data_IF_181631564508
#
_entry.id   IF_181631564508
#
_cell.length_a   1.000
_cell.length_b   1.000
_cell.length_c   1.000
_cell.angle_alpha   90.00
_cell.angle_beta   90.00
_cell.angle_gamma   90.00
#
_symmetry.space_group_name_H-M   'P 1'
#
loop_
_entity.id
_entity.type
_entity.pdbx_description
1 polymer ?
#
# COMPACT_ATOMS: atom_id res chain seq x y z
N UNK A 1 24.03 -27.08 35.40
CA UNK A 1 24.14 -25.42 34.85
C UNK A 1 23.32 -25.55 33.46
N UNK A 2 21.97 -25.08 33.79
CA UNK A 2 21.28 -24.98 32.94
C UNK A 2 21.21 -23.22 32.29
N UNK A 3 22.19 -23.23 31.19
CA UNK A 3 22.09 -21.79 30.16
C UNK A 3 20.47 -21.66 29.64
N UNK A 4 19.92 -20.73 31.02
CA UNK A 4 18.61 -20.17 30.26
C UNK A 4 18.17 -19.65 29.16
N UNK A 5 17.48 -20.07 28.23
CA UNK A 5 17.33 -19.10 26.57
C UNK A 5 17.20 -17.72 27.25
N UNK A 6 17.89 -16.71 27.73
CA UNK A 6 17.74 -15.24 27.37
C UNK A 6 16.64 -15.19 25.84
N UNK A 7 15.36 -14.58 26.30
CA UNK A 7 14.49 -14.12 25.37
C UNK A 7 15.04 -13.23 24.89
N UNK A 8 15.84 -13.15 23.57
CA UNK A 8 16.72 -11.95 23.26
C UNK A 8 15.17 -11.01 23.30
N UNK A 9 15.24 -9.65 23.73
CA UNK A 9 14.23 -8.47 23.39
C UNK A 9 14.05 -8.15 21.78
N UNK A 10 13.33 -7.97 21.29
CA UNK A 10 13.31 -7.45 20.05
C UNK A 10 13.58 -6.14 19.99
N UNK A 11 14.66 -6.28 18.68
CA UNK A 11 14.67 -4.68 18.48
C UNK A 11 14.25 -4.25 17.14
N UNK A 12 13.11 -3.39 16.48
CA UNK A 12 12.76 -3.13 15.31
C UNK A 12 13.03 -1.74 15.13
N UNK A 13 13.32 -1.71 13.92
CA UNK A 13 13.30 -0.17 13.11
C UNK A 13 12.51 0.02 12.65
N UNK A 14 11.96 1.03 12.48
CA UNK A 14 10.61 1.77 11.73
C UNK A 14 11.44 2.88 10.94
N UNK A 15 11.55 3.07 9.48
CA UNK A 15 11.91 4.40 8.79
C UNK A 15 10.82 4.89 8.22
N UNK A 16 10.58 6.46 8.50
CA UNK A 16 9.74 6.79 7.35
C UNK A 16 9.79 8.06 6.88
N UNK A 17 9.51 8.06 5.57
CA UNK A 17 9.82 9.15 4.53
C UNK A 17 8.51 10.28 4.58
N UNK A 18 8.64 10.69 5.27
CA UNK A 18 7.23 12.35 5.29
C UNK A 18 7.40 12.67 3.68
N UNK A 19 5.70 12.85 3.50
CA UNK A 19 5.25 13.21 2.17
C UNK A 19 6.61 12.37 1.17
N UNK A 20 5.91 11.35 1.25
CA UNK A 20 7.03 10.22 0.86
C UNK A 20 6.48 10.48 -1.04
N UNK A 21 5.59 10.46 -1.54
CA UNK A 21 5.50 11.08 -2.89
C UNK A 21 6.41 12.93 -3.50
N UNK A 22 6.08 13.24 -2.39
CA UNK A 22 6.63 14.90 -2.31
C UNK A 22 8.34 14.54 -2.44
N UNK A 23 8.76 13.77 -1.71
CA UNK A 23 10.20 13.95 -1.67
C UNK A 23 10.86 13.16 -2.61
N UNK A 24 9.91 11.90 -3.69
CA UNK A 24 10.59 11.68 -4.44
C UNK A 24 10.63 13.21 -6.10
N UNK A 25 9.02 13.40 -5.46
CA UNK A 25 8.78 14.44 -6.84
C UNK A 25 10.12 15.29 -6.79
N UNK A 26 10.43 16.01 -5.41
CA UNK A 26 11.50 17.17 -4.97
C UNK A 26 12.95 16.49 -5.64
N UNK A 27 13.41 15.40 -5.49
CA UNK A 27 14.68 14.01 -5.77
C UNK A 27 14.73 14.67 -7.38
N UNK A 28 13.80 14.21 -7.91
CA UNK A 28 13.78 14.46 -9.30
C UNK A 28 13.75 15.57 -10.19
N UNK A 29 12.99 16.64 -9.01
CA UNK A 29 12.90 18.08 -9.96
C UNK A 29 13.25 19.16 -8.66
N UNK A 30 14.29 19.53 -8.67
CA UNK A 30 14.83 20.59 -7.66
C UNK A 30 14.17 21.65 -7.39
N UNK A 31 13.37 22.35 -8.49
CA UNK A 31 12.56 23.47 -8.68
C UNK A 31 11.27 23.68 -7.96
N UNK A 32 11.40 21.97 -7.29
CA UNK A 32 9.47 21.81 -6.58
C UNK A 32 9.99 22.01 -5.11
N UNK A 33 11.28 22.54 -4.76
CA UNK A 33 11.70 22.46 -3.49
C UNK A 33 11.53 24.08 -2.67
N UNK A 34 10.94 23.65 -1.67
CA UNK A 34 10.45 25.00 -0.80
C UNK A 34 9.21 25.47 -1.38
N UNK A 35 8.36 25.19 -1.85
CA UNK A 35 7.14 25.45 -3.01
C UNK A 35 5.71 24.69 -2.20
N UNK A 36 4.95 24.66 -2.41
CA UNK A 36 3.98 24.16 -1.74
C UNK A 36 3.35 23.29 -2.86
N UNK A 37 3.27 21.94 -2.47
CA UNK A 37 3.15 20.60 -3.29
C UNK A 37 2.11 19.56 -3.14
N UNK A 38 1.14 19.37 -3.95
CA UNK A 38 0.23 18.54 -3.87
C UNK A 38 0.12 17.42 -5.02
N UNK A 39 -0.11 16.10 -4.53
CA UNK A 39 -0.09 14.95 -5.48
C UNK A 39 -1.21 14.36 -5.84
N UNK A 40 -1.58 14.46 -6.43
CA UNK A 40 -3.61 14.51 -7.27
C UNK A 40 -3.19 14.20 -8.34
N UNK A 41 -4.79 13.28 -8.55
CA UNK A 41 -4.93 13.02 -10.36
C UNK A 41 -5.87 14.04 -11.20
N UNK A 42 -5.06 14.56 -11.97
CA UNK A 42 -5.37 15.92 -12.49
C UNK A 42 -6.69 16.30 -13.42
N UNK A 43 -7.39 14.77 -13.73
CA UNK A 43 -8.56 14.53 -14.75
C UNK A 43 -9.63 13.96 -14.42
N UNK A 44 -9.33 13.94 -12.83
CA UNK A 44 -10.78 13.24 -12.51
C UNK A 44 -11.97 14.30 -11.58
N UNK A 45 -12.80 14.25 -11.92
CA UNK A 45 -13.83 15.48 -11.68
C UNK A 45 -13.50 15.61 -9.81
N UNK A 46 -13.86 14.66 -9.59
CA UNK A 46 -13.30 14.05 -7.71
C UNK A 46 -11.93 14.07 -7.67
N UNK A 47 -11.17 13.91 -7.77
CA UNK A 47 -9.81 14.05 -7.06
C UNK A 47 -9.31 14.65 -5.63
N UNK A 48 -8.77 13.69 -5.15
CA UNK A 48 -8.50 13.89 -4.07
C UNK A 48 -6.99 13.73 -3.75
N UNK A 49 -6.39 14.30 -3.14
CA UNK A 49 -5.23 14.61 -2.38
C UNK A 49 -4.39 13.42 -2.35
N UNK A 50 -3.58 12.54 -2.86
CA UNK A 50 -2.60 11.68 -2.47
C UNK A 50 -1.74 11.47 -1.67
N UNK A 51 -1.06 12.73 -1.92
CA UNK A 51 0.10 13.28 -1.17
C UNK A 51 0.32 15.09 -0.96
N UNK A 52 0.60 15.15 0.14
CA UNK A 52 0.72 17.02 0.42
C UNK A 52 2.34 17.34 0.66
N UNK A 53 2.91 18.27 0.73
CA UNK A 53 4.07 18.69 1.02
C UNK A 53 3.90 19.81 2.61
N UNK A 54 4.69 19.36 3.45
CA UNK A 54 4.59 20.50 5.02
C UNK A 54 4.15 21.44 4.91
N UNK A 55 4.43 22.47 3.60
CA UNK A 55 4.00 23.66 3.43
C UNK A 55 2.50 23.55 3.33
N UNK A 56 1.55 22.44 2.05
CA UNK A 56 0.78 22.63 2.27
C UNK A 56 -0.21 22.03 3.09
N UNK A 57 0.45 21.44 3.82
CA UNK A 57 -0.17 20.44 5.11
C UNK A 57 -0.25 21.86 6.65
N UNK A 58 0.86 22.80 6.83
CA UNK A 58 0.76 24.18 7.64
C UNK A 58 -0.22 24.77 6.90
N UNK A 59 -0.92 24.48 5.66
CA UNK A 59 -1.80 25.62 5.39
C UNK A 59 -3.44 24.77 5.95
N UNK A 60 -3.70 23.57 6.02
CA UNK A 60 -4.87 22.91 6.77
C UNK A 60 -5.06 22.30 5.61
N UNK A 61 -4.16 21.15 4.54
CA UNK A 61 -4.36 20.09 3.76
C UNK A 61 -4.05 19.01 3.88
N UNK A 62 -4.99 17.88 4.09
CA UNK A 62 -4.92 16.59 4.52
C UNK A 62 -4.91 15.72 2.92
N UNK A 63 -4.39 14.69 3.12
CA UNK A 63 -4.62 13.59 2.45
C UNK A 63 -5.79 12.88 2.57
N UNK A 64 -6.39 12.29 1.33
CA UNK A 64 -8.09 12.24 0.56
C UNK A 64 -8.69 13.53 1.16
N UNK A 65 -8.32 14.59 1.21
CA UNK A 65 -9.29 15.54 0.84
C UNK A 65 -9.34 15.91 -0.62
N UNK A 66 -10.61 16.62 -1.04
CA UNK A 66 -10.72 16.82 -2.43
C UNK A 66 -10.08 17.75 -3.23
N UNK A 67 -9.51 17.20 -3.92
CA UNK A 67 -8.41 18.59 -4.75
C UNK A 67 -8.55 20.12 -4.92
N UNK A 68 -10.53 20.12 -5.31
CA UNK A 68 -10.71 21.54 -5.29
C UNK A 68 -10.63 22.43 -3.95
N UNK A 69 -11.23 21.58 -3.03
CA UNK A 69 -10.93 22.29 -1.46
C UNK A 69 -9.45 22.48 -1.20
N UNK A 70 -8.89 21.66 -0.99
CA UNK A 70 -6.99 21.62 -0.99
C UNK A 70 -6.75 22.58 -1.80
N UNK A 71 -6.69 22.89 -2.87
CA UNK A 71 -6.29 23.95 -4.14
C UNK A 71 -6.89 25.55 -3.30
N UNK A 72 -8.00 25.62 -2.50
CA UNK A 72 -8.96 27.10 -2.08
C UNK A 72 -7.89 27.26 -0.96
N UNK A 73 -7.31 26.28 -0.20
CA UNK A 73 -6.63 26.40 0.92
C UNK A 73 -5.33 26.90 0.24
N UNK A 74 -4.51 25.98 -0.29
CA UNK A 74 -3.45 26.14 -0.56
C UNK A 74 -2.93 26.74 -1.80
N UNK A 75 -3.45 27.74 -1.93
CA UNK A 75 -3.86 28.64 -3.98
C UNK A 75 -2.25 28.19 -4.89
N UNK A 76 -1.65 28.63 -3.48
CA UNK A 76 0.03 28.78 -4.27
C UNK A 76 0.75 27.15 -4.74
N UNK A 77 -0.33 26.09 -4.05
CA UNK A 77 0.59 24.94 -4.68
C UNK A 77 0.45 24.77 -5.96
N UNK A 78 1.34 23.82 -6.48
CA UNK A 78 1.99 23.09 -7.90
C UNK A 78 0.97 21.60 -7.57
N UNK A 79 0.37 21.80 -8.63
CA UNK A 79 -0.63 19.96 -8.53
C UNK A 79 0.10 19.20 -9.35
N UNK A 80 0.70 18.08 -9.31
CA UNK A 80 1.10 17.02 -9.99
C UNK A 80 0.52 15.82 -9.78
N UNK A 81 0.45 14.85 -11.26
CA UNK A 81 -0.13 13.43 -10.46
C UNK A 81 0.41 12.71 -10.19
N UNK A 82 0.38 11.49 -9.78
CA UNK A 82 0.63 10.32 -8.87
C UNK A 82 1.57 9.37 -9.90
N UNK A 83 2.89 9.80 -9.84
CA UNK A 83 3.99 8.74 -10.84
C UNK A 83 4.08 7.40 -9.73
N UNK A 84 3.47 6.55 -9.58
CA UNK A 84 3.23 5.23 -8.57
C UNK A 84 4.67 4.13 -8.63
N UNK A 85 4.84 4.65 -10.40
CA UNK A 85 5.84 3.47 -10.81
C UNK A 85 7.33 4.22 -10.24
N UNK A 86 7.12 5.24 -9.97
CA UNK A 86 8.59 6.45 -9.85
C UNK A 86 8.88 6.14 -8.24
N UNK A 87 7.63 6.21 -7.57
CA UNK A 87 7.59 5.36 -6.11
C UNK A 87 8.26 4.57 -6.03
N UNK A 88 7.53 3.22 -6.45
CA UNK A 88 7.93 1.88 -5.97
C UNK A 88 9.50 1.63 -6.76
N UNK A 89 10.04 2.60 -7.17
CA UNK A 89 11.66 2.52 -7.78
C UNK A 89 12.23 3.19 -6.39
N UNK A 90 11.82 4.29 -5.91
CA UNK A 90 12.73 4.58 -4.87
C UNK A 90 12.48 4.14 -3.32
N UNK A 91 11.44 2.78 -3.09
CA UNK A 91 11.14 2.08 -2.12
C UNK A 91 12.15 1.25 -2.54
N UNK A 92 12.10 0.60 -3.66
CA UNK A 92 13.68 -0.17 -4.09
C UNK A 92 14.55 0.13 -4.03
N UNK A 93 14.74 1.29 -4.28
CA UNK A 93 16.38 1.85 -3.65
C UNK A 93 16.69 2.00 -2.39
N UNK A 94 15.98 2.07 -1.78
CA UNK A 94 15.71 2.12 0.12
C UNK A 94 15.84 0.81 1.00
N UNK A 95 14.92 -0.09 0.42
CA UNK A 95 14.86 -1.65 0.42
C UNK A 95 16.53 -1.92 0.35
N UNK A 96 16.82 -1.56 -0.76
CA UNK A 96 18.47 -2.12 -0.89
C UNK A 96 19.62 -1.78 0.68
N UNK A 97 19.53 -0.66 0.76
CA UNK A 97 20.45 -0.15 1.90
C UNK A 97 19.91 -0.66 3.26
N UNK A 98 18.60 -0.99 3.28
CA UNK A 98 17.89 -1.59 4.47
C UNK A 98 18.55 -3.27 4.47
N UNK A 99 18.26 -3.80 3.69
CA UNK A 99 18.36 -5.27 3.25
C UNK A 99 20.35 -5.61 3.94
N UNK A 100 21.14 -4.52 3.28
CA UNK A 100 22.50 -5.07 3.54
C UNK A 100 22.71 -5.00 5.27
N UNK A 101 21.60 -4.83 6.03
CA UNK A 101 21.71 -4.85 7.66
C UNK A 101 20.52 -6.18 8.33
N UNK A 102 19.64 -6.04 7.41
CA UNK A 102 18.90 -7.18 8.42
C UNK A 102 18.07 -7.88 6.71
N UNK A 103 17.92 -9.25 7.14
CA UNK A 103 17.33 -9.46 6.09
C UNK A 103 15.84 -9.90 6.04
N UNK A 104 14.90 -9.54 7.57
CA UNK A 104 13.47 -9.01 7.99
C UNK A 104 13.32 -8.14 7.72
N UNK A 105 13.04 -7.26 6.58
CA UNK A 105 11.96 -6.01 6.62
C UNK A 105 11.09 -6.23 5.59
N UNK A 106 10.58 -5.47 6.37
CA UNK A 106 8.69 -4.90 5.86
C UNK A 106 8.52 -3.44 5.60
N UNK A 107 7.71 -3.53 4.01
CA UNK A 107 7.51 -2.44 3.46
C UNK A 107 6.09 -2.14 3.09
N UNK A 108 6.09 -0.78 3.10
CA UNK A 108 4.31 -0.49 3.05
C UNK A 108 4.33 -0.38 1.41
N UNK A 109 3.17 0.03 0.70
CA UNK A 109 3.22 0.03 -0.47
C UNK A 109 3.57 1.65 -1.03
N UNK A 110 4.90 2.02 -1.79
CA UNK A 110 4.87 2.95 -1.96
C UNK A 110 4.77 4.55 -1.57
N UNK A 111 4.55 4.49 -0.22
CA UNK A 111 4.30 5.02 1.04
C UNK A 111 5.17 5.41 2.14
N UNK A 112 6.70 5.09 1.80
CA UNK A 112 7.88 5.28 2.30
C UNK A 112 8.05 4.76 3.73
N UNK A 113 7.57 3.98 4.24
CA UNK A 113 7.15 3.30 5.47
C UNK A 113 8.06 1.88 5.50
N UNK A 114 8.76 1.49 5.96
CA UNK A 114 9.84 0.54 6.27
C UNK A 114 9.82 -0.23 8.13
N UNK A 115 9.96 -0.93 7.92
CA UNK A 115 10.67 -1.66 9.03
C UNK A 115 11.11 -2.88 8.91
N UNK A 116 12.49 -2.76 9.88
CA UNK A 116 13.42 -3.68 9.79
C UNK A 116 13.90 -4.23 11.28
N UNK A 117 13.85 -5.64 11.24
CA UNK A 117 14.23 -6.52 12.55
C UNK A 117 15.55 -6.79 12.60
N UNK A 118 16.60 -5.81 13.78
CA UNK A 118 17.59 -5.80 13.90
C UNK A 118 18.00 -6.17 15.12
N UNK A 119 17.56 -7.62 15.61
CA UNK A 119 17.78 -8.34 16.84
C UNK A 119 19.03 -8.93 16.54
N UNK A 120 19.74 -9.13 17.29
CA UNK A 120 20.99 -9.52 17.53
C UNK A 120 22.33 -9.32 16.73
N UNK A 121 21.68 -8.45 15.49
CA UNK A 121 22.77 -7.95 14.91
C UNK A 121 24.14 -6.98 15.75
N UNK A 122 23.95 -6.73 16.82
CA UNK A 122 24.83 -5.79 17.31
C UNK A 122 26.46 -6.05 17.05
N UNK A 123 26.53 -7.48 16.95
CA UNK A 123 27.56 -7.92 16.65
C UNK A 123 28.37 -7.44 15.61
N UNK A 124 28.00 -7.17 14.55
CA UNK A 124 28.34 -7.47 13.34
C UNK A 124 28.01 -6.17 12.97
N UNK A 125 26.88 -5.13 13.32
CA UNK A 125 27.30 -4.09 13.16
C UNK A 125 26.96 -2.35 13.95
N UNK A 126 27.09 -2.94 15.11
CA UNK A 126 27.61 -2.31 16.94
C UNK A 126 25.70 -1.55 16.80
N UNK A 127 25.49 -1.06 17.76
CA UNK A 127 24.20 -0.44 18.06
C UNK A 127 23.12 -0.38 17.66
N UNK A 128 21.69 -1.10 17.79
CA UNK A 128 20.63 -0.48 16.61
C UNK A 128 20.37 1.05 16.30
N UNK A 129 20.50 1.86 17.29
CA UNK A 129 20.77 3.17 17.10
C UNK A 129 22.19 3.95 15.58
N UNK A 130 23.04 2.82 15.91
CA UNK A 130 23.98 3.52 14.77
C UNK A 130 23.70 2.62 13.21
N UNK A 131 23.00 1.95 13.32
CA UNK A 131 22.22 1.39 11.83
C UNK A 131 21.15 2.52 11.45
N UNK A 132 20.13 2.79 12.50
CA UNK A 132 19.84 3.72 12.04
C UNK A 132 20.38 5.42 11.75
N UNK A 133 21.08 5.84 12.22
CA UNK A 133 21.72 6.97 11.80
C UNK A 133 22.82 7.01 10.58
N UNK A 134 23.05 5.70 10.39
CA UNK A 134 24.12 5.08 9.30
C UNK A 134 23.09 5.28 8.16
N UNK A 135 21.65 4.84 7.94
CA UNK A 135 21.02 4.27 7.22
C UNK A 135 20.30 5.76 6.28
N UNK A 136 20.24 6.63 7.02
CA UNK A 136 19.36 8.10 7.62
C UNK A 136 21.00 8.85 6.46
N UNK A 137 21.74 8.61 7.39
CA UNK A 137 23.00 9.76 6.67
C UNK A 137 22.89 9.01 4.80
N UNK A 138 22.81 7.33 4.99
CA UNK A 138 23.39 7.14 3.39
C UNK A 138 21.83 7.69 2.32
N UNK A 139 21.06 7.55 3.25
CA UNK A 139 19.90 7.47 2.10
C UNK A 139 19.84 9.27 1.63
N UNK A 140 20.37 10.04 2.61
CA UNK A 140 20.58 11.31 2.22
C UNK A 140 21.30 11.74 1.40
N UNK A 141 22.51 11.47 1.68
CA UNK A 141 23.54 11.46 0.41
C UNK A 141 23.25 10.76 -0.99
N UNK A 142 23.17 9.52 -0.68
CA UNK A 142 22.85 8.48 -1.77
C UNK A 142 21.49 8.64 -2.82
N UNK A 143 20.16 8.85 -1.77
CA UNK A 143 19.11 8.98 -2.44
C UNK A 143 18.19 10.51 -2.22
N UNK A 144 18.60 11.32 -2.10
CA UNK A 144 18.41 12.90 -1.63
C UNK A 144 17.05 12.93 -0.86
N UNK A 145 16.89 11.52 0.12
CA UNK A 145 15.97 11.57 0.66
C UNK A 145 16.01 11.56 2.36
N UNK A 146 15.48 12.04 2.98
CA UNK A 146 15.80 12.43 4.49
C UNK A 146 14.53 11.35 5.42
N UNK A 147 14.79 10.49 5.78
CA UNK A 147 14.15 9.29 7.04
C UNK A 147 13.97 9.63 8.21
N UNK A 148 12.70 9.76 8.89
CA UNK A 148 12.58 9.82 10.02
C UNK A 148 13.08 8.04 10.64
N UNK A 149 13.39 7.44 11.27
CA UNK A 149 13.93 6.70 11.89
C UNK A 149 13.57 6.27 13.69
N UNK A 150 12.76 5.12 13.82
CA UNK A 150 12.96 5.09 15.47
C UNK A 150 13.27 3.45 15.36
N UNK A 151 13.15 3.78 17.11
CA UNK A 151 13.43 1.98 17.20
C UNK A 151 12.62 1.95 18.84
N UNK A 152 12.14 0.49 18.66
CA UNK A 152 11.45 -0.18 19.88
C UNK A 152 11.44 -1.46 19.70
N UNK A 153 10.30 -1.83 20.95
CA UNK A 153 10.94 -3.82 20.74
C UNK A 153 9.87 -4.63 19.82
N UNK A 154 8.74 -3.55 19.09
CA UNK A 154 7.97 -4.37 18.19
C UNK A 154 7.50 -2.90 17.39
N UNK A 155 6.84 -3.55 16.31
CA UNK A 155 6.41 -2.47 15.13
C UNK A 155 5.63 -1.64 15.69
N UNK A 156 4.38 -1.96 17.04
CA UNK A 156 3.59 -1.18 17.49
C UNK A 156 4.52 0.27 17.59
N UNK A 157 5.07 0.31 18.52
CA UNK A 157 6.03 1.26 19.24
C UNK A 157 7.19 1.46 18.70
N UNK A 158 7.61 1.36 17.93
CA UNK A 158 8.57 1.96 16.62
C UNK A 158 7.37 3.09 15.41
N UNK A 159 6.17 2.51 15.24
CA UNK A 159 5.33 3.33 14.10
C UNK A 159 4.67 3.99 15.11
N UNK A 160 4.07 4.03 15.95
CA UNK A 160 4.06 5.63 16.97
C UNK A 160 4.29 6.00 17.30
N UNK A 161 6.03 5.99 17.82
CA UNK A 161 7.51 7.09 18.14
C UNK A 161 7.50 7.96 16.94
N UNK A 162 7.60 7.28 15.26
CA UNK A 162 7.52 7.81 14.41
C UNK A 162 6.51 9.38 14.15
N UNK A 163 4.84 8.96 14.40
CA UNK A 163 4.21 9.98 14.90
C UNK A 163 4.19 11.08 15.69
N UNK A 164 5.31 10.90 16.49
CA UNK A 164 5.97 11.72 17.36
C UNK A 164 6.53 12.79 16.90
N UNK A 165 7.53 12.50 16.36
CA UNK A 165 9.12 12.83 15.65
C UNK A 165 8.29 13.79 14.23
N UNK A 166 7.74 13.73 13.44
CA UNK A 166 7.36 14.18 12.01
C UNK A 166 7.53 15.75 12.22
N UNK A 167 7.89 16.28 11.54
CA UNK A 167 8.05 15.60 9.85
C UNK A 167 9.92 15.08 9.38
N UNK A 168 10.47 15.56 10.74
CA UNK A 168 11.58 15.23 10.70
C UNK A 168 12.56 14.99 12.36
N UNK A 169 13.26 13.60 12.67
CA UNK A 169 13.54 13.28 13.85
C UNK A 169 13.99 11.85 13.84
N UNK A 170 13.98 11.49 15.22
CA UNK A 170 14.64 10.10 15.61
C UNK A 170 13.95 10.06 17.10
N UNK A 171 13.62 8.83 17.57
CA UNK A 171 12.85 8.27 18.73
C UNK A 171 13.35 7.22 19.22
N UNK A 172 13.87 6.68 20.37
CA UNK A 172 14.23 5.64 21.12
C UNK A 172 13.37 4.94 21.69
N UNK A 173 12.71 4.16 22.00
CA UNK A 173 11.96 3.53 23.16
C UNK A 173 12.49 2.22 23.63
N UNK A 174 12.81 2.59 25.20
CA UNK A 174 13.71 1.63 25.62
C UNK A 174 12.88 0.28 26.02
N UNK A 175 13.53 -0.96 25.83
CA UNK A 175 12.60 -2.52 26.29
C UNK A 175 12.04 -2.19 28.05
N UNK A 176 10.60 -2.27 28.04
CA UNK A 176 10.13 -2.15 29.52
C UNK A 176 9.51 -0.38 29.40
N UNK A 177 9.73 0.28 29.20
CA UNK A 177 9.13 1.71 28.59
C UNK A 177 7.95 1.88 28.08
N UNK A 178 7.37 0.71 26.98
CA UNK A 178 6.74 0.43 25.76
C UNK A 178 5.24 1.11 26.51
N UNK A 179 4.58 0.69 28.06
CA UNK A 179 3.47 1.06 28.71
C UNK A 179 3.64 2.90 28.92
N UNK A 180 4.94 3.40 29.25
CA UNK A 180 5.06 4.12 30.07
C UNK A 180 4.83 5.31 28.87
N UNK A 181 5.59 5.29 27.52
CA UNK A 181 5.13 5.98 26.50
C UNK A 181 4.45 5.78 26.20
N UNK A 182 3.61 4.92 25.80
CA UNK A 182 2.35 5.14 25.51
C UNK A 182 1.12 6.00 26.24
N UNK A 183 1.27 5.94 27.81
CA UNK A 183 0.49 6.12 28.41
C UNK A 183 -0.24 7.66 28.04
N UNK A 184 0.85 8.43 28.19
CA UNK A 184 -0.17 9.96 27.90
C UNK A 184 -0.29 10.77 26.13
N UNK A 185 -0.11 9.25 25.41
CA UNK A 185 -0.25 9.79 24.34
C UNK A 185 -1.89 9.39 23.63
N UNK A 186 -2.41 10.54 22.79
CA UNK A 186 -3.91 10.59 22.60
C UNK A 186 -4.18 8.90 21.58
N UNK A 187 -5.08 8.42 21.73
CA UNK A 187 -5.72 6.91 21.32
C UNK A 187 -5.68 7.39 19.52
N UNK A 188 -5.66 7.99 18.90
CA UNK A 188 -5.71 8.86 17.09
C UNK A 188 -4.22 8.36 17.01
N UNK A 189 -3.39 8.29 17.83
CA UNK A 189 -1.95 7.76 17.15
C UNK A 189 -1.64 6.34 17.37
N UNK A 190 -2.42 5.70 18.09
CA UNK A 190 -2.55 3.84 17.74
C UNK A 190 -3.00 3.65 16.21
N UNK A 191 -1.94 2.94 15.82
CA UNK A 191 -2.29 2.35 14.10
C UNK A 191 -3.22 1.43 14.31
N UNK A 192 -3.99 1.05 13.27
CA UNK A 192 -5.01 -0.03 12.62
C UNK A 192 -7.05 0.28 13.82
N UNK A 193 -6.56 1.38 14.21
CA UNK A 193 -8.15 1.98 14.76
C UNK A 193 -8.68 2.15 13.59
N UNK A 194 -10.51 1.92 13.23
CA UNK A 194 -11.12 1.83 12.41
C UNK A 194 -12.21 3.65 12.58
N UNK A 195 -12.82 4.54 12.37
CA UNK A 195 -13.19 5.43 12.67
C UNK A 195 -14.57 5.64 13.38
N UNK A 196 -15.17 4.47 13.09
CA UNK A 196 -16.23 3.80 14.03
C UNK A 196 -15.35 3.40 15.90
N UNK A 197 -14.43 2.99 15.85
CA UNK A 197 -13.64 2.73 17.24
C UNK A 197 -13.40 4.01 17.76
N UNK A 198 -12.77 5.17 17.18
CA UNK A 198 -12.42 6.63 17.36
C UNK A 198 -13.49 7.08 17.94
N UNK A 199 -14.69 6.84 16.95
CA UNK A 199 -16.07 7.62 17.68
C UNK A 199 -16.42 7.38 19.18
N UNK A 200 -16.01 5.69 19.13
CA UNK A 200 -16.46 5.00 20.12
C UNK A 200 -16.28 5.53 20.96
N UNK A 201 -14.64 5.58 21.09
CA UNK A 201 -13.84 5.99 21.95
C UNK A 201 -13.92 7.08 22.79
N UNK A 202 -14.07 8.12 21.75
CA UNK A 202 -14.45 9.70 21.95
C UNK A 202 -16.04 9.67 22.84
N UNK A 203 -17.07 8.76 22.59
CA UNK A 203 -18.09 8.87 23.36
C UNK A 203 -17.87 8.34 24.89
N UNK A 204 -16.98 7.27 24.96
CA UNK A 204 -16.29 7.39 26.02
C UNK A 204 -15.51 8.09 27.03
N UNK A 205 -15.38 9.11 26.56
CA UNK A 205 -14.61 9.79 27.11
C UNK A 205 -12.75 9.46 26.97
N UNK A 206 -12.50 8.22 26.07
CA UNK A 206 -11.08 7.63 26.11
C UNK A 206 -10.17 8.58 25.22
N UNK A 207 -9.21 9.48 26.06
CA UNK A 207 -8.57 10.29 24.95
C UNK A 207 -7.27 9.65 24.87
N UNK A 208 -7.02 9.27 25.53
CA UNK A 208 -5.74 8.84 25.52
C UNK A 208 -5.17 7.51 26.19
N UNK A 209 -4.16 7.01 25.93
CA UNK A 209 -3.91 5.19 25.61
C UNK A 209 -4.09 5.00 27.08
N UNK A 210 -3.51 5.69 27.89
CA UNK A 210 -3.32 5.30 29.42
C UNK A 210 -4.64 5.04 29.68
N UNK A 211 -6.13 5.84 29.76
CA UNK A 211 -6.91 5.50 29.72
C UNK A 211 -7.45 4.33 29.32
N UNK A 212 -7.16 4.07 27.98
CA UNK A 212 -7.61 2.60 27.19
C UNK A 212 -6.91 1.47 27.96
N UNK A 213 -6.04 1.75 28.34
CA UNK A 213 -5.12 0.44 29.16
C UNK A 213 -5.46 0.42 30.52
N UNK A 214 -6.22 1.24 31.25
CA UNK A 214 -6.79 0.72 32.41
C UNK A 214 -8.08 0.03 32.22
N UNK A 215 -8.40 -0.04 31.12
CA UNK A 215 -10.35 -1.27 30.73
C UNK A 215 -9.10 -2.71 30.72
N UNK A 216 -10.16 -3.55 31.56
CA UNK A 216 -9.92 -4.78 31.07
C UNK A 216 -10.79 -5.23 30.10
N UNK A 217 -10.06 -6.71 29.71
CA UNK A 217 -10.61 -7.24 27.93
C UNK A 217 -12.37 -7.87 28.06
N UNK A 218 -13.14 -7.69 29.46
CA UNK A 218 -14.45 -7.65 29.65
C UNK A 218 -15.22 -6.57 29.38
N UNK A 219 -14.26 -5.14 29.67
CA UNK A 219 -15.03 -3.99 29.46
C UNK A 219 -14.77 -3.83 28.42
N UNK A 220 -14.21 -3.78 27.57
CA UNK A 220 -13.67 -3.98 26.11
C UNK A 220 -14.49 -4.46 24.87
N UNK A 221 -14.96 -5.80 25.57
CA UNK A 221 -15.45 -6.93 25.00
C UNK A 221 -16.88 -6.22 24.19
N UNK A 222 -17.99 -5.41 25.37
CA UNK A 222 -18.90 -4.87 25.50
C UNK A 222 -18.98 -4.00 23.95
N UNK A 223 -18.27 -2.82 23.86
CA UNK A 223 -18.66 -2.26 23.42
C UNK A 223 -17.72 -2.46 21.82
N UNK A 224 -16.97 -2.82 21.60
CA UNK A 224 -15.99 -3.25 20.72
C UNK A 224 -16.10 -5.28 19.88
N UNK A 225 -16.46 -5.67 20.67
CA UNK A 225 -16.92 -6.61 20.59
C UNK A 225 -15.55 -7.97 20.53
N UNK A 226 -15.21 -8.70 19.24
CA UNK A 226 -14.11 -9.54 18.46
C UNK A 226 -12.48 -8.75 18.39
N UNK A 227 -12.69 -7.02 18.26
CA UNK A 227 -11.48 -5.97 18.77
C UNK A 227 -10.90 -6.07 20.33
N UNK A 228 -11.87 -6.39 21.16
CA UNK A 228 -11.35 -6.15 22.22
C UNK A 228 -9.66 -6.72 22.71
N UNK A 229 -9.53 -8.07 22.55
CA UNK A 229 -8.08 -8.63 22.37
C UNK A 229 -7.28 -7.33 22.07
N UNK A 230 -7.24 -7.06 20.68
CA UNK A 230 -6.14 -6.19 19.83
C UNK A 230 -6.27 -4.91 20.51
N UNK A 231 -7.40 -4.35 21.19
CA UNK A 231 -7.39 -2.65 21.61
C UNK A 231 -6.61 -3.14 23.14
N UNK A 232 -6.90 -4.16 24.00
CA UNK A 232 -6.47 -4.20 25.31
C UNK A 232 -4.53 -4.31 25.02
N UNK A 233 -4.40 -5.21 23.80
CA UNK A 233 -3.05 -5.44 23.59
C UNK A 233 -2.17 -4.40 23.13
N UNK A 234 -3.08 -3.61 22.38
CA UNK A 234 -1.89 -2.28 21.11
C UNK A 234 -1.96 -1.26 22.52
N UNK A 235 -2.61 -1.33 23.61
CA UNK A 235 -3.11 -0.37 24.55
C UNK A 235 -1.89 -0.24 26.00
N UNK A 236 -1.52 -1.43 25.84
CA UNK A 236 -0.24 -2.20 26.56
C UNK A 236 1.25 -1.83 25.75
N UNK A 237 1.02 -1.29 24.68
CA UNK A 237 2.35 -1.93 23.71
C UNK A 237 2.47 -2.92 23.52
N UNK A 238 1.83 -4.28 23.88
CA UNK A 238 2.13 -5.34 23.06
C UNK A 238 1.30 -5.69 21.71
N UNK A 239 2.66 -6.01 20.80
CA UNK A 239 2.61 -6.36 19.94
C UNK A 239 3.67 -7.70 18.65
N UNK A 240 2.74 -9.04 18.78
CA UNK A 240 3.49 -10.31 18.29
C UNK A 240 3.68 -10.21 17.10
N UNK A 241 3.59 -9.32 16.24
CA UNK A 241 3.22 -9.08 15.12
C UNK A 241 5.26 -9.18 14.48
N UNK A 242 5.41 -10.40 13.57
CA UNK A 242 6.70 -10.15 13.16
C UNK A 242 7.25 -9.51 11.94
N UNK A 243 8.38 -8.60 11.81
CA UNK A 243 8.39 -8.17 10.86
C UNK A 243 8.88 -8.83 9.62
N UNK A 244 7.80 -9.16 8.94
CA UNK A 244 7.79 -10.24 7.82
C UNK A 244 8.79 -9.68 6.40
N UNK A 245 9.15 -10.52 5.87
CA UNK A 245 9.86 -10.26 4.34
C UNK A 245 8.24 -11.05 3.93
N UNK A 246 8.15 -10.05 2.84
CA UNK A 246 6.95 -11.00 2.07
C UNK A 246 7.63 -12.40 1.68
N UNK A 247 6.50 -13.02 2.20
CA UNK A 247 7.19 -14.54 1.85
C UNK A 247 7.63 -15.33 0.28
N UNK A 248 8.70 -15.90 0.57
CA UNK A 248 8.98 -16.15 -1.10
C UNK A 248 7.82 -16.58 -1.88
N UNK A 249 6.88 -17.23 -1.51
CA UNK A 249 5.52 -17.80 -1.87
C UNK A 249 4.51 -16.57 -1.81
N UNK A 250 4.13 -15.22 -1.60
CA UNK A 250 3.68 -14.53 -1.41
C UNK A 250 3.88 -12.86 -2.05
N UNK A 251 3.98 -13.58 -3.03
CA UNK A 251 4.02 -12.49 -4.10
C UNK A 251 3.09 -11.11 -4.00
N UNK A 252 3.79 -9.83 -3.83
CA UNK A 252 2.64 -8.87 -3.89
C UNK A 252 1.59 -8.95 -4.87
N UNK A 253 0.16 -8.99 -4.59
CA UNK A 253 -1.03 -8.94 -5.41
C UNK A 253 -1.00 -7.83 -6.72
N UNK A 254 -0.96 -8.03 -7.75
CA UNK A 254 -1.08 -7.03 -8.97
C UNK A 254 -2.79 -6.68 -8.43
N UNK A 255 -2.39 -4.74 -8.08
CA UNK A 255 -3.85 -4.26 -8.13
C UNK A 255 -3.89 -2.84 -9.05
N UNK A 256 -4.49 -2.81 -9.79
CA UNK A 256 -5.16 -1.65 -10.81
C UNK A 256 -6.51 -1.42 -10.19
N UNK A 257 -6.57 -0.23 -10.38
CA UNK A 257 -7.73 1.25 -10.26
C UNK A 257 -8.09 1.92 -11.04
N UNK A 258 -9.60 1.46 -11.42
CA UNK A 258 -9.93 2.81 -12.43
C UNK A 258 -10.81 3.44 -11.97
N UNK A 259 -10.29 5.05 -11.83
CA UNK A 259 -11.68 5.60 -11.16
C UNK A 259 -12.40 6.65 -12.17
N UNK A 260 -13.86 6.60 -12.14
CA UNK A 260 -14.48 6.81 -13.39
C UNK A 260 -14.58 8.29 -13.44
N UNK A 261 -14.44 9.14 -14.66
CA UNK A 261 -14.93 10.86 -14.70
C UNK A 261 -15.67 11.25 -13.65
N UNK A 262 -16.95 10.21 -14.07
CA UNK A 262 -18.57 10.58 -13.61
C UNK A 262 -18.66 9.46 -13.15
N UNK A 263 -19.90 9.71 -11.94
CA UNK A 263 -20.22 8.26 -11.21
C UNK A 263 -21.33 7.31 -12.19
N UNK A 264 -21.21 6.20 -12.70
CA UNK A 264 -21.62 5.43 -13.77
C UNK A 264 -22.57 3.97 -13.42
N UNK A 265 -23.75 3.87 -14.04
CA UNK A 265 -24.33 2.88 -14.28
C UNK A 265 -24.21 2.15 -15.56
N UNK A 266 -23.39 2.68 -16.63
CA UNK A 266 -23.47 2.16 -17.94
C UNK A 266 -22.67 1.24 -17.77
N UNK A 267 -22.99 -0.25 -17.79
CA UNK A 267 -22.22 -1.59 -18.21
C UNK A 267 -21.45 -1.99 -19.23
N UNK A 268 -21.35 -0.67 -20.27
CA UNK A 268 -20.56 -1.15 -21.14
C UNK A 268 -18.97 -0.05 -20.76
N UNK A 269 -19.45 0.81 -20.16
CA UNK A 269 -18.26 1.90 -19.90
C UNK A 269 -17.47 0.70 -18.06
N UNK A 270 -18.08 -0.33 -17.49
CA UNK A 270 -17.84 -0.76 -16.72
C UNK A 270 -17.00 -1.71 -16.64
N UNK A 271 -17.72 -2.65 -17.72
CA UNK A 271 -17.29 -4.07 -18.18
C UNK A 271 -15.80 -3.35 -19.10
N UNK A 272 -15.74 -2.25 -20.06
CA UNK A 272 -14.68 -2.05 -20.82
C UNK A 272 -13.49 -1.39 -19.61
N UNK A 273 -13.68 -0.99 -18.77
CA UNK A 273 -12.74 -0.47 -17.67
C UNK A 273 -12.05 -1.78 -16.67
N UNK A 274 -12.99 -2.45 -16.48
CA UNK A 274 -12.15 -3.49 -16.13
C UNK A 274 -12.04 -4.84 -16.95
N UNK A 275 -11.71 -4.67 -18.19
CA UNK A 275 -11.25 -5.13 -19.37
C UNK A 275 -9.96 -4.87 -19.41
N UNK A 276 -9.77 -3.17 -19.76
CA UNK A 276 -8.34 -2.26 -19.82
C UNK A 276 -7.62 -3.02 -18.38
N UNK A 277 -8.21 -3.42 -17.45
CA UNK A 277 -7.13 -3.84 -16.50
C UNK A 277 -6.88 -4.74 -16.04
N UNK A 278 -7.53 -5.84 -16.80
CA UNK A 278 -7.66 -7.47 -16.83
C UNK A 278 -5.88 -7.95 -18.15
N UNK A 279 -6.20 -6.71 -18.80
CA UNK A 279 -5.21 -6.47 -19.92
C UNK A 279 -3.64 -5.99 -18.92
N UNK A 280 -3.78 -4.79 -18.31
CA UNK A 280 -2.95 -4.36 -17.59
C UNK A 280 -2.52 -5.68 -16.70
N UNK A 281 -3.04 -6.29 -15.92
CA UNK A 281 -3.03 -7.11 -14.88
C UNK A 281 -2.08 -8.44 -15.95
N UNK A 282 -2.78 -8.95 -17.12
CA UNK A 282 -1.88 -9.64 -17.12
C UNK A 282 -0.65 -9.67 -18.23
N UNK A 283 -0.23 -8.36 -18.67
CA UNK A 283 0.84 -8.23 -18.87
C UNK A 283 1.67 -8.08 -17.68
N UNK A 284 1.37 -7.53 -16.42
CA UNK A 284 2.20 -7.50 -15.64
C UNK A 284 2.49 -8.95 -15.44
N UNK A 285 1.48 -10.03 -15.01
CA UNK A 285 2.00 -11.35 -14.49
C UNK A 285 3.00 -12.15 -15.63
N UNK A 286 2.78 -12.16 -17.14
CA UNK A 286 3.89 -12.31 -17.82
C UNK A 286 5.27 -11.71 -17.79
N UNK A 287 4.95 -10.55 -17.66
CA UNK A 287 6.35 -9.95 -17.21
C UNK A 287 6.96 -10.37 -16.13
N UNK A 288 6.39 -10.51 -14.84
CA UNK A 288 7.21 -11.32 -13.68
C UNK A 288 7.01 -12.61 -13.69
N UNK A 289 6.62 -13.55 -14.98
CA UNK A 289 6.41 -15.16 -15.84
C UNK A 289 5.95 -15.65 -14.36
N UNK A 290 4.81 -14.68 -13.93
CA UNK A 290 4.03 -15.82 -12.88
C UNK A 290 2.28 -15.78 -13.40
N UNK A 291 1.80 -16.45 -12.75
CA UNK A 291 0.37 -17.09 -12.82
C UNK A 291 -0.35 -16.71 -11.73
N UNK A 292 -2.28 -15.65 -11.81
CA UNK A 292 -2.36 -15.45 -10.63
C UNK A 292 -3.60 -16.69 -10.53
N UNK A 293 -3.94 -17.45 -9.39
CA UNK A 293 -5.24 -18.01 -9.23
C UNK A 293 -6.59 -17.60 -8.71
N UNK A 294 -6.54 -16.65 -8.61
CA UNK A 294 -7.69 -15.90 -8.22
C UNK A 294 -7.65 -14.57 -8.35
N UNK A 295 -8.77 -13.66 -9.03
CA UNK A 295 -9.04 -12.57 -9.43
C UNK A 295 -10.48 -12.08 -8.53
N UNK A 296 -10.14 -10.65 -8.18
CA UNK A 296 -10.90 -9.77 -7.31
C UNK A 296 -11.27 -8.72 -8.29
N UNK A 297 -12.61 -8.35 -8.28
CA UNK A 297 -13.18 -7.40 -8.43
C UNK A 297 -13.99 -6.64 -7.32
N UNK A 298 -13.46 -5.44 -7.47
CA UNK A 298 -13.86 -4.09 -5.99
C UNK A 298 -14.48 -3.34 -6.61
N UNK A 299 -16.07 -2.98 -6.42
CA UNK A 299 -16.40 -1.98 -7.23
C UNK A 299 -17.10 -0.69 -5.48
N UNK A 300 -16.83 0.40 -6.12
CA UNK A 300 -16.92 1.93 -4.77
C UNK A 300 -17.56 2.25 -5.69
N UNK A 301 -19.15 1.95 -4.87
CA UNK A 301 -20.50 3.10 -5.11
C UNK A 301 -20.53 4.75 -5.09
N UNK A 302 -21.03 5.47 -5.12
CA UNK A 302 -21.45 7.12 -5.15
C UNK A 302 -21.75 6.94 -3.78
N UNK A 303 -21.99 6.28 -2.60
CA UNK A 303 -22.49 6.52 -1.35
C UNK A 303 -21.40 6.18 -0.50
N UNK A 304 -20.20 5.62 -0.83
CA UNK A 304 -18.91 5.39 -0.15
C UNK A 304 -18.57 3.56 0.13
N UNK A 305 -20.35 3.45 -0.13
CA UNK A 305 -19.92 1.77 -0.11
C UNK A 305 -19.18 1.12 -0.79
N UNK A 306 -18.78 0.07 -0.38
CA UNK A 306 -17.97 -1.05 -1.32
C UNK A 306 -18.38 -2.58 -1.10
N UNK A 307 -18.44 -3.15 -2.45
CA UNK A 307 -18.69 -4.69 -2.63
C UNK A 307 -17.01 -5.60 -3.24
N UNK A 308 -16.60 -6.41 -2.66
CA UNK A 308 -15.79 -7.26 -3.31
C UNK A 308 -16.18 -8.68 -3.46
N UNK A 309 -15.77 -9.04 -4.43
CA UNK A 309 -16.18 -10.43 -4.82
C UNK A 309 -14.92 -11.43 -6.05
N UNK A 310 -14.88 -12.24 -5.60
CA UNK A 310 -13.79 -13.30 -6.58
C UNK A 310 -13.85 -14.46 -7.11
N UNK A 311 -12.83 -14.68 -8.03
CA UNK A 311 -12.79 -15.96 -8.87
C UNK A 311 -11.80 -16.13 -8.82
N UNK A 312 -11.73 -17.62 -8.79
CA UNK A 312 -10.78 -18.38 -8.63
C UNK A 312 -10.36 -19.31 -9.43
N UNK A 313 -9.26 -20.18 -10.34
CA UNK A 313 -9.09 -21.66 -10.73
C UNK A 313 -7.88 -22.15 -10.68
N UNK A 314 -7.88 -23.43 -10.93
CA UNK A 314 -7.36 -24.05 -10.29
C UNK A 314 -5.47 -23.65 -10.54
N UNK A 315 -5.45 -24.12 -12.09
CA UNK A 315 -4.37 -24.25 -12.54
C UNK A 315 -3.04 -22.37 -12.00
N UNK A 316 -3.85 -21.82 -12.32
CA UNK A 316 -3.50 -20.28 -12.36
C UNK A 316 -3.40 -19.82 -13.43
N UNK A 317 -3.65 -18.54 -14.22
CA UNK A 317 -3.77 -18.06 -15.51
C UNK A 317 -2.90 -16.68 -15.12
N UNK A 318 -2.16 -16.39 -16.91
CA UNK A 318 -1.76 -14.73 -16.86
C UNK A 318 -2.20 -14.73 -18.41
N UNK A 319 -2.78 -15.21 -18.90
CA UNK A 319 -4.15 -15.27 -20.31
C UNK A 319 -5.21 -14.48 -19.91
N UNK A 320 -4.93 -12.90 -20.76
CA UNK A 320 -6.04 -12.21 -21.11
C UNK A 320 -7.22 -12.93 -21.03
N UNK A 321 -7.83 -14.02 -21.72
CA UNK A 321 -9.03 -14.57 -21.95
C UNK A 321 -9.32 -15.32 -20.65
N UNK A 322 -8.94 -15.95 -19.78
CA UNK A 322 -9.19 -16.61 -18.95
C UNK A 322 -9.28 -15.59 -17.37
N UNK A 323 -8.49 -14.53 -17.25
CA UNK A 323 -8.52 -13.91 -16.16
C UNK A 323 -9.86 -12.83 -16.89
N UNK A 324 -10.11 -12.40 -18.00
CA UNK A 324 -11.14 -11.50 -18.48
C UNK A 324 -12.74 -12.20 -17.71
N UNK A 325 -12.35 -13.93 -18.19
CA UNK A 325 -13.93 -14.58 -17.53
C UNK A 325 -13.91 -14.74 -15.99
N UNK A 326 -12.71 -14.86 -15.08
CA UNK A 326 -12.54 -14.53 -14.19
C UNK A 326 -13.47 -13.39 -13.50
N UNK A 327 -12.91 -12.36 -14.32
CA UNK A 327 -13.38 -10.90 -13.87
C UNK A 327 -14.80 -10.88 -13.69
N UNK A 328 -15.33 -11.18 -14.86
CA UNK A 328 -16.66 -10.92 -15.46
C UNK A 328 -17.22 -11.67 -14.47
N UNK A 329 -16.87 -12.94 -14.14
CA UNK A 329 -18.17 -13.67 -13.54
C UNK A 329 -17.78 -13.08 -12.05
N UNK A 330 -16.49 -12.25 -11.39
CA UNK A 330 -16.80 -11.56 -9.89
C UNK A 330 -17.67 -10.58 -10.27
N UNK A 331 -17.14 -9.23 -11.51
CA UNK A 331 -17.64 -8.17 -11.32
C UNK A 331 -19.41 -8.76 -11.15
N UNK A 332 -20.17 -9.25 -11.86
CA UNK A 332 -21.75 -10.05 -12.29
C UNK A 332 -22.06 -10.17 -10.68
N UNK A 333 -20.99 -10.64 -10.00
CA UNK A 333 -21.44 -11.24 -8.39
C UNK A 333 -21.02 -10.00 -7.40
N UNK A 334 -20.30 -8.83 -7.75
CA UNK A 334 -19.83 -7.71 -7.25
C UNK A 334 -20.93 -6.76 -7.45
N UNK A 335 -22.00 -7.02 -8.98
CA UNK A 335 -22.84 -5.36 -8.91
C UNK A 335 -24.37 -5.56 -8.60
N UNK A 336 -24.12 -5.74 -7.61
CA UNK A 336 -25.56 -5.84 -6.66
C UNK A 336 -26.63 -4.91 -6.06
N UNK A 337 -25.95 -3.86 -6.55
CA UNK A 337 -27.09 -2.11 -6.22
C UNK A 337 -27.11 -1.63 -7.04
N UNK A 338 -27.94 -0.95 -7.26
CA UNK A 338 -28.73 0.21 -7.70
C UNK A 338 -27.65 1.57 -8.06
N UNK A 339 -27.01 1.52 -7.01
CA UNK A 339 -26.34 3.24 -7.17
C UNK A 339 -24.75 2.79 -7.81
N UNK A 340 -24.67 4.22 -8.10
CA UNK A 340 -23.68 4.75 -9.64
C UNK A 340 -22.32 4.17 -8.68
N UNK A 341 -21.15 3.65 -9.61
CA UNK A 341 -20.23 3.22 -9.63
C UNK A 341 -19.12 4.32 -9.50
N UNK A 342 -18.42 4.85 -8.87
CA UNK A 342 -17.50 5.71 -8.62
C UNK A 342 -15.67 5.01 -9.16
N UNK A 343 -15.75 4.04 -8.71
CA UNK A 343 -14.47 2.93 -9.18
C UNK A 343 -14.09 2.45 -9.36
N UNK A 344 -13.41 1.25 -10.32
CA UNK A 344 -13.85 -0.33 -9.97
C UNK A 344 -11.94 -0.74 -9.92
N UNK A 345 -11.69 -1.68 -8.99
CA UNK A 345 -10.27 -2.09 -9.00
C UNK A 345 -10.56 -3.98 -8.73
N UNK A 346 -8.93 -3.78 -9.44
CA UNK A 346 -8.96 -5.33 -9.77
C UNK A 346 -7.50 -5.70 -9.37
N UNK A 347 -8.02 -7.46 -8.36
CA UNK A 347 -6.70 -7.90 -8.33
C UNK A 347 -6.30 -8.98 -8.56
N UNK A 348 -5.18 -9.33 -9.00
CA UNK A 348 -4.89 -10.85 -9.18
C UNK A 348 -3.95 -10.86 -8.16
N UNK A 349 -4.17 -11.97 -7.10
CA UNK A 349 -3.73 -12.80 -6.06
C UNK A 349 -3.71 -14.45 -5.88
N UNK A 350 -2.82 -14.94 -5.03
CA UNK A 350 -2.32 -16.29 -5.07
C UNK A 350 -1.76 -16.73 -5.86
N UNK A 351 -0.26 -15.47 -6.23
CA UNK A 351 0.50 -15.71 -7.44
C UNK A 351 1.57 -16.50 -7.18
N UNK A 352 1.62 -17.45 -8.28
CA UNK A 352 2.72 -18.51 -8.45
C UNK A 352 3.34 -18.58 -9.54
N UNK A 353 5.09 -18.91 -9.64
CA UNK A 353 5.72 -18.90 -10.80
C UNK A 353 5.09 -19.61 -11.53
N UNK A 354 5.43 -19.28 -12.87
CA UNK A 354 4.70 -20.21 -14.33
C UNK A 354 5.15 -21.54 -14.04
N UNK A 355 4.92 -22.13 -13.61
CA UNK A 355 5.56 -24.12 -14.22
C UNK A 355 5.67 -24.23 -15.61
N UNK A 356 6.96 -24.62 -16.08
CA UNK A 356 7.35 -24.99 -17.39
C UNK A 356 6.93 -26.61 -17.44
N UNK A 357 6.05 -27.12 -17.07
CA UNK A 357 5.05 -28.06 -17.19
C UNK A 357 4.61 -28.31 -18.60
N UNK A 358 5.29 -29.25 -19.72
CA UNK A 358 4.30 -29.01 -20.89
C UNK A 358 2.96 -30.10 -20.57
N UNK A 359 1.92 -29.82 -21.17
CA UNK A 359 0.69 -30.46 -21.18
C UNK A 359 1.20 -32.01 -21.94
N UNK A 360 0.75 -32.96 -21.40
CA UNK A 360 0.22 -34.20 -22.05
C UNK A 360 0.01 -34.27 -23.33
N UNK A 361 -1.15 -33.43 -23.45
CA UNK A 361 -1.53 -33.52 -25.14
C UNK A 361 -1.50 -32.24 -25.77
N UNK A 362 -0.66 -32.86 -26.75
CA UNK A 362 -0.29 -32.03 -28.17
C UNK A 362 -1.09 -31.37 -28.74
N UNK A 363 -1.90 -31.58 -29.19
CA UNK A 363 -3.52 -30.89 -29.49
C UNK A 363 -4.16 -29.53 -28.57
N UNK A 364 -3.83 -29.36 -27.49
CA UNK A 364 -4.06 -28.24 -26.36
C UNK A 364 -3.20 -27.76 -26.88
N UNK A 365 -1.66 -28.02 -26.61
CA UNK A 365 -0.52 -26.92 -26.60
C UNK A 365 -0.02 -25.90 -27.68
N UNK A 366 -0.89 -26.57 -28.98
CA UNK A 366 -0.69 -26.22 -29.98
C UNK A 366 -1.50 -24.43 -29.76
N UNK A 367 -2.58 -24.48 -29.86
CA UNK A 367 -3.81 -23.49 -29.45
C UNK A 367 -2.93 -22.52 -28.28
N UNK A 368 -2.89 -23.28 -27.33
CA UNK A 368 -1.99 -22.36 -26.60
C UNK A 368 -0.88 -21.79 -26.34
N UNK A 369 -0.47 -22.39 -27.50
CA UNK A 369 1.27 -21.42 -27.92
C UNK A 369 1.01 -20.12 -28.98
N UNK A 370 -0.16 -20.87 -29.84
CA UNK A 370 -1.14 -19.55 -30.56
C UNK A 370 -1.43 -18.53 -29.65
N UNK A 371 -1.99 -18.60 -28.95
CA UNK A 371 -2.33 -17.46 -27.89
C UNK A 371 -1.39 -16.69 -27.44
N UNK A 372 -0.61 -17.46 -26.71
CA UNK A 372 0.69 -17.04 -26.30
C UNK A 372 1.57 -15.92 -26.68
N UNK A 373 1.93 -16.42 -28.21
CA UNK A 373 2.34 -16.01 -29.33
C UNK A 373 1.45 -13.99 -29.52
N UNK A 374 0.33 -14.15 -29.51
CA UNK A 374 -0.77 -13.22 -29.89
C UNK A 374 -0.24 -12.12 -28.66
N UNK A 375 -0.89 -12.85 -27.73
CA UNK A 375 -0.63 -12.20 -26.23
C UNK A 375 1.01 -11.16 -26.51
N UNK A 376 1.67 -12.22 -26.39
CA UNK A 376 3.26 -11.56 -26.47
C UNK A 376 3.37 -10.47 -27.72
N UNK A 377 2.75 -10.40 -28.44
CA UNK A 377 2.75 -9.30 -29.67
C UNK A 377 2.04 -7.98 -29.57
N UNK A 378 0.85 -8.13 -28.66
CA UNK A 378 0.32 -7.26 -27.80
C UNK A 378 0.91 -6.74 -26.97
N UNK A 379 1.56 -7.18 -26.14
CA UNK A 379 2.13 -6.69 -24.96
C UNK A 379 3.55 -5.90 -25.63
N UNK A 380 4.20 -5.75 -26.48
CA UNK A 380 5.16 -5.32 -27.09
C UNK A 380 4.55 -4.47 -28.14
N UNK A 381 3.03 -4.15 -28.62
CA UNK A 381 2.44 -2.91 -29.16
C UNK A 381 2.43 -1.76 -27.68
N UNK A 382 1.55 -2.56 -26.91
CA UNK A 382 1.32 -1.65 -25.35
C UNK A 382 2.58 -1.28 -24.76
N UNK A 383 3.56 -2.26 -25.04
CA UNK A 383 4.93 -1.29 -24.17
C UNK A 383 5.40 -0.14 -25.15
N UNK A 384 5.37 -0.58 -26.48
CA UNK A 384 5.80 0.95 -27.99
C UNK A 384 4.39 2.05 -27.38
N UNK A 385 3.57 1.91 -27.44
CA UNK A 385 2.57 2.88 -28.44
C UNK A 385 1.32 3.23 -27.07
N UNK A 386 1.55 2.45 -26.16
CA UNK A 386 0.49 2.41 -24.98
C UNK A 386 -0.53 1.25 -24.95
N UNK A 387 -1.19 1.42 -23.23
CA UNK A 387 -1.94 0.03 -23.62
C UNK A 387 -3.66 0.51 -23.81
N UNK A 388 -3.85 1.84 -24.53
CA UNK A 388 -4.86 1.58 -25.41
C UNK A 388 -4.93 1.45 -26.85
N UNK A 389 -3.62 0.95 -27.51
CA UNK A 389 -3.57 1.13 -29.01
C UNK A 389 -3.98 -0.07 -29.75
N UNK A 390 -4.21 -1.46 -28.40
CA UNK A 390 -4.84 -2.89 -28.60
C UNK A 390 -5.37 -3.01 -27.51
N UNK A 391 -6.75 -3.27 -27.95
CA UNK A 391 -8.26 -4.39 -27.02
C UNK A 391 -8.37 -5.50 -27.44
N UNK A 392 -8.90 -6.40 -26.95
CA UNK A 392 -9.13 -8.06 -26.95
C UNK A 392 -10.98 -7.28 -27.13
N UNK A 393 -11.55 -7.53 -28.28
CA UNK A 393 -13.18 -7.28 -28.94
C UNK A 393 -13.57 -5.62 -28.57
N UNK A 394 -14.87 -5.42 -28.74
CA UNK A 394 -15.20 -4.16 -28.56
C UNK A 394 -15.24 -3.33 -27.90
N UNK A 395 -14.05 -2.62 -27.85
CA UNK A 395 -13.52 -1.80 -26.99
C UNK A 395 -14.11 -0.01 -27.44
N UNK A 396 -14.73 0.51 -27.67
CA UNK A 396 -15.18 2.23 -28.22
C UNK A 396 -13.95 2.48 -27.54
N UNK A 397 -12.97 2.82 -27.86
CA UNK A 397 -11.81 3.34 -26.85
C UNK A 397 -12.00 5.49 -27.54
N UNK A 398 -12.41 5.51 -26.51
CA UNK A 398 -12.55 6.93 -26.50
C UNK A 398 -11.00 7.95 -26.43
N UNK A 399 -10.65 8.22 -27.75
CA UNK A 399 -9.44 8.84 -28.25
C UNK A 399 -9.39 10.00 -27.48
N UNK A 400 -8.96 9.89 -26.52
CA UNK A 400 -8.22 11.18 -25.78
C UNK A 400 -6.98 11.19 -26.03
N UNK A 401 -6.16 11.87 -27.29
CA UNK A 401 -5.33 11.90 -27.97
C UNK A 401 -3.86 12.50 -26.44
N UNK A 402 -2.95 11.73 -26.39
CA UNK A 402 -1.81 12.49 -25.42
C UNK A 402 -1.00 12.55 -26.33
N UNK A 403 -0.75 13.68 -26.98
CA UNK A 403 0.86 14.61 -27.10
C UNK A 403 1.26 15.21 -26.30
#
# INVERSE_FOLDING_TARGET
MGQGFQVRERTVLHFNVADFAVAVERVTDSSLRGRPLLIAPLRAARAVVYDMSEEAYREGVEKGMPLKQAARICRGAAVLPPRVGLYRKAMQAFFKELHSYSPLIECGEADGHFFADVTGTHRLYGPAPDIGWRLRRHARASLGINPIWTLGTNKLIAKVASRLVKPVGEYIVDPGEEAAFLAPLPVTVLPGLTCRELEKLQDFRLTTIGALAGLNRHQLMVPFGSRCDYLHDISRGIDDSMVCRPAAGDEAPLDFEHIFADDTNDRHEVEGAIAALVGRAGAGLRGRRQVARRVGVWLRYSDGGHVVRQASCRTGTSGDFLLRTLARDALQRAWIRRTRIRSCRLVCDRLQRQSPQLLLFPEQEGREIGRRKVLTAMDTLRSRFGHGVIGVGRQEVGVGGER
#
